data_IF_695373772814
#
_entry.id   IF_695373772814
#
_cell.length_a   1.000
_cell.length_b   1.000
_cell.length_c   1.000
_cell.angle_alpha   90.00
_cell.angle_beta   90.00
_cell.angle_gamma   90.00
#
_symmetry.space_group_name_H-M   'P 1'
#
loop_
_entity.id
_entity.type
_entity.pdbx_description
1 polymer ?
#
# COMPACT_ATOMS: atom_id res chain seq x y z
N UNK A 1 9.82 -0.89 23.84
CA UNK A 1 10.93 -2.22 24.03
C UNK A 1 9.32 -3.56 24.36
N UNK A 2 7.89 -3.15 23.95
CA UNK A 2 7.24 -4.04 24.12
C UNK A 2 6.12 -4.04 23.50
N UNK A 3 6.08 -3.71 21.80
CA UNK A 3 5.14 -3.92 20.78
C UNK A 3 5.42 -4.41 19.60
N UNK A 4 6.55 -5.37 19.81
CA UNK A 4 7.01 -6.32 19.13
C UNK A 4 5.77 -7.58 19.39
N UNK A 5 4.68 -7.34 19.35
CA UNK A 5 3.85 -8.71 19.13
C UNK A 5 4.67 -9.19 17.54
N UNK A 6 5.59 -9.96 17.75
CA UNK A 6 5.64 -10.33 16.01
C UNK A 6 4.00 -11.70 15.91
N UNK A 7 3.84 -11.36 14.64
CA UNK A 7 2.87 -11.88 14.00
C UNK A 7 3.00 -13.58 13.83
N UNK A 8 4.28 -13.86 13.81
CA UNK A 8 4.89 -15.18 14.30
C UNK A 8 4.88 -15.73 15.90
N UNK A 9 4.38 -15.01 16.83
CA UNK A 9 4.47 -15.43 18.36
C UNK A 9 2.36 -15.74 18.28
N UNK A 10 1.89 -14.92 17.26
CA UNK A 10 0.18 -15.33 17.25
C UNK A 10 0.26 -16.44 16.41
N UNK A 11 1.13 -16.91 15.59
CA UNK A 11 0.88 -17.80 14.83
C UNK A 11 0.72 -19.38 15.36
N UNK A 12 1.16 -19.47 16.95
CA UNK A 12 1.33 -20.17 17.63
C UNK A 12 0.48 -20.65 18.35
N UNK A 13 -1.32 -19.84 18.75
CA UNK A 13 -1.96 -19.99 19.82
C UNK A 13 -3.89 -19.77 18.71
N UNK A 14 -3.90 -19.38 17.89
CA UNK A 14 -5.31 -19.58 17.13
C UNK A 14 -5.11 -19.68 15.77
N UNK A 15 -4.61 -20.60 14.87
CA UNK A 15 -4.94 -20.18 13.19
C UNK A 15 -5.30 -21.64 12.45
N UNK A 16 -6.40 -21.61 11.76
CA UNK A 16 -6.79 -22.95 11.30
C UNK A 16 -5.24 -22.86 10.30
N UNK A 17 -4.44 -24.06 9.77
CA UNK A 17 -3.67 -23.81 9.41
C UNK A 17 -3.86 -22.95 7.77
N UNK A 18 -2.66 -22.29 7.31
CA UNK A 18 -2.58 -21.47 6.23
C UNK A 18 -1.24 -22.45 6.13
N UNK A 19 -1.58 -23.53 4.58
CA UNK A 19 -1.02 -24.16 3.88
C UNK A 19 0.44 -23.75 3.65
N UNK A 20 1.36 -24.54 3.27
CA UNK A 20 2.06 -24.03 2.23
C UNK A 20 2.14 -24.01 0.97
N UNK A 21 1.06 -24.56 0.34
CA UNK A 21 0.21 -24.80 -0.67
C UNK A 21 -0.44 -23.36 -0.86
N UNK A 22 -0.89 -22.97 -0.05
CA UNK A 22 -1.66 -21.69 -0.09
C UNK A 22 -0.94 -20.20 -0.30
N UNK A 23 0.35 -20.89 0.31
CA UNK A 23 1.23 -19.50 0.59
C UNK A 23 1.98 -19.52 -0.54
N UNK A 24 2.36 -20.69 -1.49
CA UNK A 24 2.92 -20.64 -2.34
C UNK A 24 1.80 -20.15 -3.61
N UNK A 25 0.20 -20.61 -3.40
CA UNK A 25 -0.68 -19.55 -4.64
C UNK A 25 -0.23 -18.32 -4.24
N UNK A 26 -0.07 -17.53 -3.58
CA UNK A 26 -0.65 -16.14 -3.08
C UNK A 26 1.09 -15.54 -3.42
N UNK A 27 2.08 -16.17 -3.22
CA UNK A 27 3.36 -15.91 -3.38
C UNK A 27 3.17 -15.53 -5.14
N UNK A 28 3.02 -16.59 -5.56
CA UNK A 28 3.12 -16.73 -7.46
C UNK A 28 2.21 -15.75 -8.19
N UNK A 29 0.83 -15.62 -6.93
CA UNK A 29 0.07 -14.21 -7.68
C UNK A 29 0.31 -13.23 -7.83
N UNK A 30 1.26 -12.82 -6.41
CA UNK A 30 1.71 -11.34 -5.94
C UNK A 30 2.78 -11.68 -7.31
N UNK A 31 3.97 -12.21 -7.32
CA UNK A 31 4.72 -11.84 -8.35
C UNK A 31 4.25 -12.14 -10.06
N UNK A 32 2.62 -12.50 -10.21
CA UNK A 32 2.52 -12.11 -11.48
C UNK A 32 1.69 -10.85 -11.66
N UNK A 33 1.39 -10.14 -10.32
CA UNK A 33 1.12 -8.89 -10.15
C UNK A 33 1.97 -7.96 -10.44
N UNK A 34 3.13 -7.90 -10.09
CA UNK A 34 4.18 -7.85 -9.99
C UNK A 34 5.35 -7.87 -10.58
N UNK A 35 5.10 -7.60 -12.16
CA UNK A 35 6.02 -8.57 -12.94
C UNK A 35 6.74 -6.92 -13.80
N UNK A 36 8.07 -7.65 -14.49
CA UNK A 36 8.76 -6.43 -15.51
C UNK A 36 7.88 -6.52 -16.76
N UNK A 37 7.38 -6.67 -17.06
CA UNK A 37 6.49 -7.09 -18.39
C UNK A 37 5.67 -5.53 -18.53
N UNK A 38 5.96 -4.74 -19.20
CA UNK A 38 4.98 -3.61 -19.78
C UNK A 38 3.59 -3.72 -20.43
N UNK A 39 2.80 -3.92 -19.36
CA UNK A 39 1.47 -4.60 -19.67
C UNK A 39 0.52 -4.22 -18.19
N UNK A 40 -0.76 -3.97 -18.55
CA UNK A 40 -1.77 -3.49 -17.33
C UNK A 40 -1.43 -4.66 -16.36
N UNK A 41 -1.73 -4.61 -15.22
CA UNK A 41 -1.96 -5.42 -13.99
C UNK A 41 -3.15 -6.28 -14.11
N UNK A 42 -3.02 -7.45 -14.18
CA UNK A 42 -4.49 -8.40 -14.03
C UNK A 42 -4.84 -8.05 -12.84
N UNK A 43 -6.18 -7.86 -13.34
CA UNK A 43 -7.05 -7.84 -11.86
C UNK A 43 -6.83 -9.21 -10.99
N UNK A 44 -7.16 -10.37 -11.83
CA UNK A 44 -7.03 -11.20 -10.54
C UNK A 44 -6.00 -11.58 -9.97
N UNK A 45 -4.97 -11.26 -10.39
CA UNK A 45 -3.94 -11.17 -9.23
C UNK A 45 -4.06 -10.58 -8.49
N UNK A 46 -4.44 -9.33 -8.59
CA UNK A 46 -4.19 -8.03 -7.93
C UNK A 46 -5.55 -8.71 -6.44
N UNK A 47 -6.66 -9.10 -7.35
CA UNK A 47 -7.58 -9.45 -6.16
C UNK A 47 -6.89 -10.90 -5.41
N UNK A 48 -6.54 -11.72 -5.70
CA UNK A 48 -5.85 -13.20 -4.55
C UNK A 48 -4.95 -12.37 -3.77
N UNK A 49 -4.11 -10.98 -4.22
CA UNK A 49 -3.45 -10.70 -2.96
C UNK A 49 -4.34 -10.14 -2.05
N UNK A 50 -5.03 -9.28 -2.30
CA UNK A 50 -6.12 -8.73 -1.73
C UNK A 50 -6.64 -9.47 -0.43
N UNK A 51 -7.35 -10.44 -1.34
CA UNK A 51 -7.96 -12.06 -0.47
C UNK A 51 -7.35 -13.14 0.30
N UNK A 52 -5.93 -12.97 0.08
CA UNK A 52 -4.90 -13.67 0.83
C UNK A 52 -4.63 -13.27 1.90
N UNK A 53 -4.58 -11.81 2.45
CA UNK A 53 -4.76 -10.67 3.37
C UNK A 53 -5.54 -11.43 4.71
N UNK A 54 -7.12 -11.18 3.58
CA UNK A 54 -7.88 -11.52 4.51
C UNK A 54 -7.92 -13.09 5.08
N UNK A 55 -7.07 -14.17 4.67
CA UNK A 55 -7.61 -15.18 4.67
C UNK A 55 -6.03 -15.77 5.82
N UNK A 56 -4.72 -14.84 5.72
CA UNK A 56 -3.95 -14.64 6.24
C UNK A 56 -4.59 -13.88 7.74
N UNK A 57 -5.11 -12.87 7.30
CA UNK A 57 -5.47 -11.72 8.86
C UNK A 57 -4.11 -11.12 9.01
N UNK A 58 -3.48 -10.95 7.91
CA UNK A 58 -2.16 -9.71 7.80
C UNK A 58 -1.89 -9.75 6.65
N UNK A 59 -0.88 -9.14 6.26
CA UNK A 59 -0.15 -8.77 4.97
C UNK A 59 1.49 -9.23 5.08
N UNK A 60 1.54 -10.57 5.33
CA UNK A 60 2.70 -10.87 5.79
C UNK A 60 3.65 -11.35 4.50
N UNK A 61 2.78 -12.30 3.60
CA UNK A 61 3.22 -12.80 2.41
C UNK A 61 2.84 -12.05 1.65
N UNK A 62 2.47 -11.04 1.60
CA UNK A 62 2.55 -10.03 0.75
C UNK A 62 4.23 -9.17 0.77
N UNK A 63 4.00 -8.37 1.98
CA UNK A 63 5.72 -7.83 1.87
C UNK A 63 6.70 -8.82 1.54
N UNK A 64 6.84 -9.75 2.31
CA UNK A 64 7.96 -11.35 2.25
C UNK A 64 8.03 -11.37 0.47
N UNK A 65 6.90 -11.41 0.00
CA UNK A 65 7.12 -11.39 -1.66
C UNK A 65 7.84 -10.04 -2.25
N UNK A 66 7.15 -8.99 -1.88
CA UNK A 66 7.35 -7.94 -2.58
C UNK A 66 8.79 -7.18 -2.39
N UNK A 67 9.44 -7.88 -0.96
CA UNK A 67 10.45 -7.16 -0.69
C UNK A 67 11.74 -8.00 -1.56
N UNK A 68 11.42 -9.12 -2.62
CA UNK A 68 12.32 -9.86 -3.36
C UNK A 68 12.12 -9.37 -4.46
N UNK A 69 11.54 -8.76 -4.99
CA UNK A 69 11.25 -8.41 -6.45
C UNK A 69 12.30 -7.24 -6.74
N UNK A 70 12.84 -7.28 -7.51
CA UNK A 70 13.67 -6.00 -8.26
C UNK A 70 13.35 -5.24 -8.42
N UNK A 71 12.61 -4.10 -7.17
CA UNK A 71 12.31 -2.77 -7.39
C UNK A 71 13.20 -2.04 -7.96
N UNK A 72 14.47 -1.93 -7.27
CA UNK A 72 14.95 -0.75 -7.36
C UNK A 72 16.02 -1.19 -9.01
N UNK A 73 15.86 -1.93 -9.59
CA UNK A 73 16.43 -2.60 -10.99
C UNK A 73 15.38 -2.43 -12.00
N UNK A 74 14.06 -2.62 -11.82
CA UNK A 74 13.05 -2.16 -13.03
C UNK A 74 11.72 -1.30 -12.94
N UNK A 75 11.56 0.00 -13.39
CA UNK A 75 10.79 0.47 -13.22
C UNK A 75 9.51 0.21 -13.65
N UNK A 76 8.86 -0.82 -14.55
CA UNK A 76 7.63 -1.18 -14.81
C UNK A 76 7.34 -2.39 -13.19
N UNK A 77 8.28 -2.82 -12.63
CA UNK A 77 8.15 -3.78 -11.35
C UNK A 77 7.94 -2.75 -10.01
N UNK A 78 8.99 -1.71 -9.98
CA UNK A 78 8.31 -0.69 -8.77
C UNK A 78 6.89 0.51 -8.94
N UNK A 79 6.38 0.80 -10.37
CA UNK A 79 5.32 1.28 -10.49
C UNK A 79 4.31 -0.06 -10.24
N UNK A 80 4.37 -1.10 -10.81
CA UNK A 80 3.19 -2.18 -10.14
C UNK A 80 2.80 -2.98 -8.78
N UNK A 81 4.25 -2.61 -8.33
CA UNK A 81 4.65 -2.57 -7.00
C UNK A 81 3.72 -1.67 -5.69
N UNK A 82 4.11 -0.49 -6.44
CA UNK A 82 3.14 0.57 -5.78
C UNK A 82 1.84 0.64 -5.90
N UNK A 83 1.45 0.27 -7.39
CA UNK A 83 -0.31 -0.02 -7.85
C UNK A 83 -0.88 -0.83 -6.59
N UNK A 84 0.04 -2.22 -6.61
CA UNK A 84 -0.55 -3.17 -6.09
C UNK A 84 -0.49 -3.37 -4.42
N UNK A 85 0.51 -2.75 -4.15
CA UNK A 85 0.29 -2.12 -2.44
C UNK A 85 -0.70 -1.19 -2.33
N UNK A 86 -0.81 -0.31 -3.03
CA UNK A 86 -2.19 0.84 -2.95
C UNK A 86 -3.32 -0.01 -2.75
N UNK A 87 -3.39 -1.09 -3.27
CA UNK A 87 -4.66 -1.50 -3.57
C UNK A 87 -5.09 -2.59 -2.04
N UNK A 88 -3.85 -3.02 -2.38
CA UNK A 88 -3.55 -3.82 -0.39
C UNK A 88 -4.38 -3.06 0.81
N UNK A 89 -3.74 -1.71 0.14
CA UNK A 89 -3.87 -0.73 1.91
C UNK A 89 -5.45 -0.51 2.04
N UNK A 90 -6.00 -0.35 0.75
CA UNK A 90 -7.14 0.35 0.59
C UNK A 90 -8.42 -0.93 0.37
N UNK A 91 -7.98 -1.87 0.14
CA UNK A 91 -9.17 -3.22 0.07
C UNK A 91 -8.78 -4.42 1.02
N UNK A 92 -7.71 -4.44 1.12
CA UNK A 92 -6.93 -5.79 2.41
C UNK A 92 -7.81 -5.43 3.10
N UNK A 93 -7.42 -6.87 4.05
CA UNK A 93 -7.23 -7.10 5.31
C UNK A 93 -7.02 -5.84 6.33
N UNK A 94 -7.77 -5.06 7.08
CA UNK A 94 -7.24 -3.68 8.32
C UNK A 94 -5.95 -3.68 9.02
N UNK A 95 -5.34 -5.12 9.02
CA UNK A 95 -4.04 -5.43 9.27
C UNK A 95 -2.93 -4.64 8.95
N UNK A 96 -2.82 -4.89 7.37
CA UNK A 96 -2.07 -4.39 6.28
C UNK A 96 -1.65 -3.17 6.34
N UNK A 97 -2.45 -2.00 6.90
CA UNK A 97 -2.01 -1.21 7.17
C UNK A 97 -0.71 -0.69 8.59
N UNK A 98 -1.18 -1.12 9.60
CA UNK A 98 -0.31 -1.53 10.45
C UNK A 98 1.08 -2.04 10.06
N UNK A 99 0.90 -3.47 9.44
CA UNK A 99 1.75 -4.08 8.95
C UNK A 99 2.54 -3.72 7.92
N UNK A 100 2.09 -2.64 7.47
CA UNK A 100 3.10 -1.63 6.45
C UNK A 100 3.98 -0.45 7.14
N UNK A 101 3.94 0.12 8.03
CA UNK A 101 4.36 0.87 8.87
C UNK A 101 5.94 0.45 8.99
N UNK A 102 6.23 -0.72 9.46
CA UNK A 102 7.61 -1.16 8.78
C UNK A 102 8.70 -0.73 7.59
N UNK A 103 7.62 -0.72 6.69
CA UNK A 103 7.83 -0.53 5.28
C UNK A 103 8.66 0.51 4.82
N UNK A 104 7.88 1.59 5.47
CA UNK A 104 7.60 3.36 4.73
C UNK A 104 9.38 3.47 4.78
N UNK A 105 10.67 3.31 6.01
CA UNK A 105 11.82 3.41 5.60
C UNK A 105 12.14 3.57 3.84
N UNK A 106 11.74 1.84 3.40
CA UNK A 106 12.04 1.27 2.31
C UNK A 106 11.36 2.00 1.21
N UNK A 107 9.99 2.10 1.54
CA UNK A 107 9.42 3.09 0.25
C UNK A 107 9.77 4.33 -0.10
N UNK A 108 10.30 5.31 1.05
CA UNK A 108 11.17 6.61 1.33
C UNK A 108 12.18 6.65 0.12
N UNK A 109 13.05 5.26 0.25
CA UNK A 109 14.44 5.00 -0.43
C UNK A 109 14.53 4.68 -1.72
N UNK A 110 12.87 3.75 -1.82
CA UNK A 110 12.38 3.42 -3.52
C UNK A 110 12.29 5.02 -4.14
N UNK A 111 10.90 5.67 -3.88
CA UNK A 111 10.76 7.33 -4.25
C UNK A 111 11.96 7.62 -4.39
N UNK A 112 13.11 8.26 -3.65
CA UNK A 112 14.13 8.64 -3.65
C UNK A 112 15.19 8.53 -4.82
N UNK A 113 15.26 7.10 -4.93
CA UNK A 113 16.44 6.00 -5.84
C UNK A 113 15.66 6.71 -7.33
N UNK A 114 14.15 6.35 -7.43
CA UNK A 114 13.28 6.66 -8.75
C UNK A 114 13.53 8.14 -9.14
N UNK A 115 13.50 8.91 -8.26
CA UNK A 115 13.50 10.34 -8.33
C UNK A 115 14.83 11.13 -8.83
N UNK A 116 15.98 10.51 -8.95
CA UNK A 116 16.94 10.81 -9.25
C UNK A 116 17.30 10.21 -10.80
N UNK A 117 16.63 9.12 -11.24
CA UNK A 117 16.66 9.15 -12.61
C UNK A 117 16.34 9.97 -13.74
N UNK A 118 15.62 11.17 -13.21
CA UNK A 118 15.27 11.93 -14.08
C UNK A 118 14.09 11.93 -14.88
N UNK A 119 13.77 10.33 -15.32
CA UNK A 119 13.16 9.70 -16.49
C UNK A 119 11.60 9.35 -16.30
N UNK A 120 10.60 9.76 -17.26
CA UNK A 120 9.31 10.02 -16.69
C UNK A 120 8.71 8.84 -15.76
N UNK A 121 9.22 7.95 -16.02
CA UNK A 121 8.65 6.76 -15.07
C UNK A 121 9.56 6.69 -13.16
N UNK A 122 10.53 7.38 -13.36
CA UNK A 122 11.00 7.85 -12.32
C UNK A 122 10.23 8.80 -11.20
N UNK A 123 9.75 10.04 -12.15
CA UNK A 123 9.22 10.67 -11.41
C UNK A 123 7.82 10.80 -10.84
N UNK A 124 7.15 9.26 -11.24
CA UNK A 124 5.73 8.59 -11.31
C UNK A 124 5.97 8.02 -10.57
N UNK A 125 7.03 7.02 -10.03
CA UNK A 125 7.06 5.50 -9.27
C UNK A 125 7.28 7.41 -7.37
N UNK A 126 8.49 8.21 -7.80
CA UNK A 126 8.42 9.07 -6.13
C UNK A 126 7.35 9.60 -6.25
N UNK A 127 6.57 9.98 -6.65
CA UNK A 127 4.87 10.63 -6.33
C UNK A 127 4.28 9.62 -5.47
N UNK A 128 4.17 8.42 -6.41
CA UNK A 128 3.30 7.37 -6.05
C UNK A 128 4.12 6.64 -4.11
N UNK A 129 5.17 6.11 -3.91
CA UNK A 129 5.74 6.26 -3.02
C UNK A 129 5.61 7.08 -2.01
N UNK A 130 5.45 8.76 -2.26
CA UNK A 130 5.56 9.53 -1.46
C UNK A 130 3.95 9.32 -0.86
N UNK A 131 2.60 9.22 -1.92
CA UNK A 131 1.52 9.02 -1.69
C UNK A 131 1.43 7.95 -0.92
N UNK A 132 2.02 6.78 -0.97
CA UNK A 132 2.08 5.58 0.16
C UNK A 132 2.05 5.59 1.36
N UNK A 133 3.86 6.27 1.22
CA UNK A 133 4.00 6.83 2.90
C UNK A 133 3.14 7.10 3.80
N UNK A 134 2.15 8.85 3.14
CA UNK A 134 1.95 9.49 3.03
C UNK A 134 0.14 8.99 4.24
N UNK A 135 -0.10 7.67 2.78
CA UNK A 135 -1.18 7.21 3.00
C UNK A 135 -0.82 5.92 4.49
N UNK A 136 -0.25 5.58 4.98
CA UNK A 136 0.81 4.59 5.66
C UNK A 136 0.64 5.44 7.08
N UNK A 137 1.39 6.36 6.98
CA UNK A 137 1.37 7.17 8.18
C UNK A 137 0.13 8.18 9.16
N UNK A 138 -0.78 8.49 7.65
CA UNK A 138 -2.18 9.39 7.74
C UNK A 138 -2.65 7.81 8.70
N UNK A 139 -3.05 6.86 8.14
CA UNK A 139 -3.43 5.28 9.15
C UNK A 139 -3.22 5.06 10.24
N UNK A 140 -1.31 5.30 10.61
CA UNK A 140 -1.42 5.06 11.59
C UNK A 140 -1.71 6.06 12.87
N UNK A 141 -1.89 7.49 12.30
CA UNK A 141 -2.18 8.19 13.36
C UNK A 141 -3.83 8.03 13.64
N UNK A 142 -4.35 8.06 12.66
CA UNK A 142 -6.03 7.51 12.64
C UNK A 142 -6.32 6.40 12.37
N UNK A 143 -6.52 5.31 13.18
CA UNK A 143 -6.16 3.70 12.64
C UNK A 143 -8.08 3.38 13.02
N UNK A 144 -8.60 4.38 13.30
CA UNK A 144 -10.21 3.90 13.54
C UNK A 144 -10.88 4.45 11.78
N UNK A 145 -10.29 5.17 10.89
CA UNK A 145 -10.28 5.51 9.55
C UNK A 145 -9.67 4.22 7.88
N UNK A 146 -10.53 3.59 7.88
CA UNK A 146 -11.18 2.45 7.15
C UNK A 146 -9.61 2.89 5.71
N UNK A 147 -9.45 2.01 5.32
CA UNK A 147 -8.05 2.23 3.85
C UNK A 147 -8.67 2.74 3.06
N UNK A 148 -10.31 2.30 2.80
CA UNK A 148 -10.99 2.87 1.55
C UNK A 148 -11.55 4.30 2.23
N UNK A 149 -11.37 5.04 3.23
CA UNK A 149 -11.79 6.19 3.52
C UNK A 149 -13.34 6.31 3.57
N UNK A 150 -14.03 5.11 3.38
CA UNK A 150 -15.29 5.12 3.45
C UNK A 150 -15.72 5.18 5.23
N UNK A 151 -16.85 6.57 5.67
CA UNK A 151 -16.87 6.63 6.94
C UNK A 151 -18.55 6.98 6.64
N UNK A 152 -19.43 6.26 8.15
CA UNK A 152 -20.68 7.14 8.17
C UNK A 152 -20.67 8.71 8.83
N UNK A 153 -21.86 9.36 9.44
CA UNK A 153 -21.14 10.36 9.80
C UNK A 153 -21.17 10.14 11.20
N UNK A 154 -21.86 8.97 11.81
CA UNK A 154 -21.58 8.44 13.48
C UNK A 154 -20.39 8.05 13.45
N UNK A 155 -20.02 7.24 12.82
CA UNK A 155 -18.57 7.07 12.87
C UNK A 155 -17.29 7.84 12.75
N UNK A 156 -17.50 9.10 11.94
CA UNK A 156 -16.75 10.57 11.88
C UNK A 156 -17.11 11.12 13.35
N UNK A 157 -18.43 11.19 13.63
CA UNK A 157 -18.22 12.00 15.29
C UNK A 157 -17.49 11.12 15.98
N UNK A 158 -17.63 9.84 16.15
CA UNK A 158 -17.10 9.07 16.89
C UNK A 158 -15.39 9.36 16.91
N UNK A 159 -15.41 9.85 15.67
CA UNK A 159 -13.79 9.55 15.80
C UNK A 159 -13.38 11.42 16.08
N UNK A 160 -13.85 12.02 16.08
CA UNK A 160 -13.42 13.69 16.20
C UNK A 160 -13.95 13.40 18.09
N UNK A 161 -14.56 12.86 18.99
CA UNK A 161 -14.60 12.85 19.97
C UNK A 161 -15.85 14.04 20.21
N UNK A 162 -16.37 14.73 19.55
CA UNK A 162 -17.09 16.15 19.59
C UNK A 162 -15.69 17.23 20.27
N UNK A 163 -14.67 17.05 19.63
CA UNK A 163 -13.82 17.84 19.81
C UNK A 163 -13.37 18.76 18.49
N UNK A 164 -13.42 20.24 18.42
CA UNK A 164 -13.40 20.75 17.24
C UNK A 164 -11.71 21.06 16.95
N UNK A 165 -10.93 20.33 17.74
CA UNK A 165 -9.54 20.33 17.53
C UNK A 165 -8.90 19.23 16.93
N UNK A 166 -9.54 18.21 17.46
CA UNK A 166 -9.67 16.83 16.94
C UNK A 166 -10.17 16.59 15.35
N UNK A 167 -11.15 17.28 14.91
CA UNK A 167 -11.76 17.79 13.49
C UNK A 167 -10.64 18.76 12.49
N UNK A 168 -10.55 19.57 13.27
CA UNK A 168 -8.74 20.44 12.49
C UNK A 168 -7.60 19.88 12.22
N UNK A 169 -7.34 19.20 13.44
CA UNK A 169 -6.08 18.42 12.63
C UNK A 169 -6.07 16.74 11.65
N UNK A 170 -7.63 16.78 11.46
CA UNK A 170 -8.16 15.42 11.31
C UNK A 170 -8.43 16.11 8.76
N UNK A 171 -8.89 17.28 9.16
CA UNK A 171 -8.81 18.24 8.09
C UNK A 171 -7.16 18.48 7.39
N UNK A 172 -6.26 18.61 8.07
CA UNK A 172 -5.00 19.12 7.96
C UNK A 172 -4.84 17.97 7.18
N UNK A 173 -4.27 17.02 8.42
CA UNK A 173 -4.14 15.62 7.15
C UNK A 173 -4.64 15.54 6.49
N UNK A 174 -6.12 15.00 6.36
CA UNK A 174 -6.66 14.72 4.76
C UNK A 174 -6.48 15.71 3.51
N UNK A 175 -5.87 16.58 3.64
CA UNK A 175 -6.00 18.09 2.56
C UNK A 175 -4.41 17.88 2.32
N UNK A 176 -3.18 17.37 3.49
CA UNK A 176 -2.25 17.26 3.00
C UNK A 176 -1.99 15.77 1.84
N UNK A 177 -3.08 14.45 2.12
CA UNK A 177 -3.13 12.96 1.73
C UNK A 177 -3.89 13.72 0.13
N UNK A 178 -5.04 14.36 0.40
CA UNK A 178 -5.03 14.93 -0.96
C UNK A 178 -4.54 15.44 -2.17
N UNK A 179 -3.43 16.64 -1.53
CA UNK A 179 -2.44 17.18 -2.12
C UNK A 179 -1.84 16.51 -3.00
N UNK A 180 -1.77 15.06 -2.68
CA UNK A 180 -0.67 14.00 -2.69
C UNK A 180 -1.16 12.97 -3.93
N UNK A 181 -2.25 12.84 -3.72
CA UNK A 181 -3.38 12.50 -4.89
C UNK A 181 -3.57 12.93 -6.17
N UNK A 182 -3.87 14.84 -5.76
CA UNK A 182 -3.72 15.29 -7.03
C UNK A 182 -2.36 15.93 -7.32
N UNK A 183 -1.35 15.44 -7.23
CA UNK A 183 0.07 15.76 -7.38
C UNK A 183 0.23 14.27 -8.25
N UNK A 184 -0.12 13.08 -7.79
CA UNK A 184 0.06 12.17 -8.93
C UNK A 184 -0.49 11.77 -9.66
N UNK A 185 -1.53 12.21 -9.48
CA UNK A 185 -2.82 11.98 -10.64
C UNK A 185 -2.76 13.34 -11.82
N UNK A 186 -2.05 14.48 -11.55
CA UNK A 186 -1.43 15.48 -12.50
C UNK A 186 -0.52 14.91 -13.51
N UNK A 187 0.40 14.54 -12.29
CA UNK A 187 1.60 13.65 -13.53
C UNK A 187 1.26 12.61 -13.85
N UNK A 188 0.53 11.77 -13.63
CA UNK A 188 -0.04 10.34 -14.26
C UNK A 188 -0.56 11.05 -16.14
N UNK A 189 -1.48 12.05 -15.70
CA UNK A 189 -2.32 12.59 -16.79
C UNK A 189 -1.13 13.32 -17.93
N UNK A 190 -0.28 14.15 -16.96
CA UNK A 190 0.85 14.99 -17.44
C UNK A 190 1.37 14.20 -18.67
N UNK A 191 1.39 13.01 -18.44
CA UNK A 191 2.86 12.26 -18.54
C UNK A 191 1.74 10.55 -19.42
N UNK A 192 0.59 11.24 -20.21
CA UNK A 192 -0.33 9.83 -20.73
C UNK A 192 0.50 8.86 -21.42
N UNK A 193 1.41 9.40 -22.59
CA UNK A 193 2.29 8.91 -23.39
C UNK A 193 3.68 7.97 -23.01
N UNK A 194 3.67 8.02 -21.69
CA UNK A 194 4.70 7.11 -21.27
C UNK A 194 3.87 5.78 -20.19
N UNK A 195 2.30 5.94 -19.97
CA UNK A 195 1.33 5.15 -19.40
C UNK A 195 0.66 4.58 -20.48
N UNK A 196 0.68 4.44 -21.54
CA UNK A 196 -0.57 4.02 -22.31
C UNK A 196 -0.67 2.53 -22.71
N UNK A 197 0.68 1.67 -21.95
CA UNK A 197 0.22 0.32 -21.90
C UNK A 197 0.35 -0.12 -20.69
N UNK A 198 0.31 0.20 -19.49
CA UNK A 198 0.58 0.32 -18.47
C UNK A 198 -0.75 0.19 -17.54
N UNK A 199 -1.63 1.55 -17.56
CA UNK A 199 -3.27 1.35 -17.03
C UNK A 199 -4.28 0.78 -17.28
#
# INVERSE_FOLDING_TARGET
NLYHVNCSALRRMAVSAFSDKDYMRLAISISKAINQTETPVKEKHVRSAIMGTFHEKCAETFWSVALRLPLQDNRITAWKFCHVLHKVLREGHPQALPDSVIHVPMIENLGKLWGHLRDCYGKLIQEYCSLLCVKITFHRRNPRIPGNLMLSSDELDAIGENDVNNYFQLCVEMFDYLDDILTLQKSIFGRWICLDQIQ
#
